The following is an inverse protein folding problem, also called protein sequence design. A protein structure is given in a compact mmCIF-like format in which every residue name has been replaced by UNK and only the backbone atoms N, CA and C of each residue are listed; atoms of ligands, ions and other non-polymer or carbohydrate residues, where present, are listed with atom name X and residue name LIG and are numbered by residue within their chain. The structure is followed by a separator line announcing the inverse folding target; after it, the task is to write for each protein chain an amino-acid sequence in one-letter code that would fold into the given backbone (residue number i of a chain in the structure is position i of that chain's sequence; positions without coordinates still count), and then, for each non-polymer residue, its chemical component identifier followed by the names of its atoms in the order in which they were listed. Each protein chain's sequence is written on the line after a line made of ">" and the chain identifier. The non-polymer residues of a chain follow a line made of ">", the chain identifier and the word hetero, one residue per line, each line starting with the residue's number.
data_IF_970649679107
#
_entry.id   IF_970649679107
#
_cell.length_a   1.000
_cell.length_b   1.000
_cell.length_c   1.000
_cell.angle_alpha   90.00
_cell.angle_beta   90.00
_cell.angle_gamma   90.00
#
_symmetry.space_group_name_H-M   'P 1'
#
loop_
_entity.id
_entity.type
_entity.pdbx_description
1 polymer ?
#
# COMPACT_ATOMS: atom_id res chain seq x y z
N UNK A 1 21.69 14.77 -6.98
CA UNK A 1 20.38 14.39 -7.03
C UNK A 1 19.24 14.01 -6.08
N UNK A 2 18.36 14.50 -6.12
CA UNK A 2 17.27 15.04 -5.31
C UNK A 2 16.12 13.93 -5.00
N UNK A 3 16.03 13.77 -3.28
CA UNK A 3 15.48 12.06 -3.17
C UNK A 3 14.32 12.75 -3.13
N UNK A 4 13.51 11.62 -3.13
CA UNK A 4 11.50 12.21 -3.25
C UNK A 4 11.29 12.03 -1.92
N UNK A 5 10.74 12.94 -1.12
CA UNK A 5 10.60 12.61 0.19
C UNK A 5 9.42 11.84 0.38
N UNK A 6 9.52 10.90 1.69
CA UNK A 6 9.34 9.46 1.10
C UNK A 6 8.58 8.86 3.35
N UNK A 7 8.15 8.28 3.38
CA UNK A 7 7.47 7.59 5.44
C UNK A 7 7.25 6.44 4.57
N UNK A 8 8.05 5.56 5.68
CA UNK A 8 7.50 3.90 5.46
C UNK A 8 7.29 3.37 7.10
N UNK A 9 5.70 2.70 6.78
CA UNK A 9 5.01 2.73 7.76
C UNK A 9 5.37 1.09 7.92
N UNK A 10 5.33 0.51 9.27
CA UNK A 10 4.96 -0.87 9.48
C UNK A 10 3.68 -1.51 9.18
N UNK A 11 2.84 -2.58 8.44
CA UNK A 11 1.79 -2.82 8.26
C UNK A 11 1.70 -4.38 8.57
N UNK A 12 0.46 -4.70 9.23
CA UNK A 12 -0.32 -6.06 8.93
C UNK A 12 -1.44 -6.72 7.88
N UNK A 13 -1.50 -7.48 6.67
CA UNK A 13 -2.64 -7.59 6.46
C UNK A 13 -3.69 -8.12 7.26
N UNK A 14 -4.88 -7.36 7.25
CA UNK A 14 -5.76 -7.82 8.28
C UNK A 14 -6.86 -9.20 7.53
N UNK A 15 -7.53 -8.92 6.37
CA UNK A 15 -7.67 -9.74 5.89
C UNK A 15 -7.60 -9.64 4.34
N UNK A 16 -8.48 -10.58 3.61
CA UNK A 16 -8.36 -10.84 1.85
C UNK A 16 -10.20 -10.63 1.87
N UNK A 17 -10.21 -9.37 0.32
CA UNK A 17 -11.33 -8.61 0.41
C UNK A 17 -11.48 -9.58 -1.21
N UNK A 18 -12.56 -10.91 -1.35
CA UNK A 18 -12.83 -11.55 -2.22
C UNK A 18 -14.07 -10.47 -3.16
N UNK A 19 -13.16 -10.15 -4.70
CA UNK A 19 -14.51 -9.42 -5.59
C UNK A 19 -15.84 -10.40 -5.62
N UNK A 20 -16.78 -9.33 -5.51
CA UNK A 20 -18.21 -9.82 -5.89
C UNK A 20 -18.21 -10.53 -7.57
N UNK A 21 -17.60 -9.90 -8.56
CA UNK A 21 -17.40 -10.62 -9.86
C UNK A 21 -16.12 -10.94 -9.90
N UNK A 22 -16.16 -12.24 -10.66
CA UNK A 22 -15.03 -13.13 -11.49
C UNK A 22 -14.00 -12.36 -11.45
N UNK A 23 -14.28 -11.30 -12.45
CA UNK A 23 -13.43 -10.35 -13.13
C UNK A 23 -12.68 -9.25 -12.72
N UNK A 24 -13.28 -9.36 -11.47
CA UNK A 24 -12.86 -8.07 -10.66
C UNK A 24 -11.11 -8.73 -10.15
N UNK A 25 -10.11 -7.99 -9.14
CA UNK A 25 -9.58 -8.28 -8.51
C UNK A 25 -9.44 -8.33 -7.22
N UNK A 26 -8.69 -9.52 -6.44
CA UNK A 26 -9.08 -9.26 -5.21
C UNK A 26 -7.65 -8.49 -5.00
N UNK A 27 -8.64 -7.85 -3.46
CA UNK A 27 -7.79 -6.80 -2.69
C UNK A 27 -7.60 -7.36 -1.54
N UNK A 28 -6.41 -6.39 -0.55
CA UNK A 28 -6.15 -7.23 0.38
C UNK A 28 -6.33 -5.71 1.21
N UNK A 29 -6.44 -6.05 2.52
CA UNK A 29 -7.01 -4.55 3.49
C UNK A 29 -5.70 -4.61 4.61
N UNK A 30 -4.78 -3.86 4.81
CA UNK A 30 -3.49 -3.99 5.56
C UNK A 30 -4.08 -2.33 6.80
N UNK A 31 -3.68 -2.80 7.65
CA UNK A 31 -4.04 -1.95 8.86
C UNK A 31 -2.04 -1.41 9.16
N UNK A 32 -1.93 -0.31 9.06
CA UNK A 32 -0.86 0.27 9.31
C UNK A 32 -0.15 1.17 10.24
N UNK A 33 0.44 1.12 11.38
CA UNK A 33 0.67 1.49 12.64
C UNK A 33 1.28 2.60 12.52
N UNK A 34 1.01 3.39 13.56
CA UNK A 34 1.34 4.49 13.09
C UNK A 34 0.72 5.68 12.77
N UNK A 35 -0.22 5.33 11.85
CA UNK A 35 -0.99 5.98 10.91
C UNK A 35 -1.75 6.45 12.04
N UNK A 36 -2.34 7.95 11.41
CA UNK A 36 -3.77 8.61 12.01
C UNK A 36 -5.00 7.56 11.82
N UNK A 37 -6.06 7.73 12.64
CA UNK A 37 -6.97 7.04 13.07
C UNK A 37 -7.48 6.66 11.66
N UNK A 38 -7.90 7.87 10.95
CA UNK A 38 -8.75 7.99 10.21
C UNK A 38 -7.91 7.38 8.95
N UNK A 39 -7.07 7.00 8.85
CA UNK A 39 -5.76 6.23 7.49
C UNK A 39 -4.99 5.30 8.18
N UNK A 40 -5.86 4.36 9.10
CA UNK A 40 -5.28 3.27 9.56
C UNK A 40 -5.06 2.07 8.55
N UNK A 41 -5.98 2.27 7.74
CA UNK A 41 -6.18 0.93 7.09
C UNK A 41 -6.20 1.65 5.62
N UNK A 42 -5.32 0.35 4.76
CA UNK A 42 -5.53 1.03 3.20
C UNK A 42 -5.82 -0.53 2.33
N UNK A 43 -6.54 -0.52 1.18
CA UNK A 43 -6.91 -1.59 0.34
C UNK A 43 -6.50 -1.49 -0.63
N UNK A 44 -5.20 -2.81 -1.20
CA UNK A 44 -5.06 -2.56 -2.58
C UNK A 44 -4.94 -3.96 -3.20
N UNK A 45 -4.88 -3.98 -4.13
CA UNK A 45 -5.21 -5.13 -5.05
C UNK A 45 -4.00 -6.48 -4.43
N UNK A 46 -4.62 -6.95 -4.19
CA UNK A 46 -3.56 -8.73 -4.33
C UNK A 46 -2.80 -8.44 -4.73
N UNK A 47 -2.00 -7.94 -5.52
CA UNK A 47 -0.82 -8.42 -6.51
C UNK A 47 0.49 -7.78 -6.47
N UNK A 48 1.82 -8.19 -6.62
CA UNK A 48 3.09 -7.52 -6.15
C UNK A 48 4.14 -8.20 -7.20
N UNK A 49 4.78 -7.59 -7.56
CA UNK A 49 5.73 -8.42 -8.55
C UNK A 49 7.01 -8.13 -7.94
N UNK A 50 7.39 -9.66 -7.75
CA UNK A 50 8.70 -9.63 -7.04
C UNK A 50 9.88 -8.98 -7.84
N UNK A 51 11.10 -8.72 -7.71
CA UNK A 51 11.89 -8.29 -8.26
C UNK A 51 12.40 -9.11 -9.54
N UNK A 52 12.25 -10.35 -9.59
CA UNK A 52 12.26 -11.57 -10.83
C UNK A 52 11.59 -11.29 -11.96
N UNK A 53 10.32 -10.89 -10.94
CA UNK A 53 9.14 -10.46 -12.02
C UNK A 53 7.79 -11.60 -11.43
N UNK A 54 8.07 -11.83 -10.94
CA UNK A 54 6.99 -12.94 -10.21
C UNK A 54 5.75 -12.35 -9.48
N UNK A 55 4.46 -12.61 -9.75
CA UNK A 55 3.72 -12.27 -9.38
C UNK A 55 3.24 -12.29 -7.83
N UNK A 56 3.27 -12.20 -6.93
CA UNK A 56 3.63 -12.29 -5.54
C UNK A 56 2.07 -12.23 -5.07
N UNK A 57 1.10 -12.65 -3.71
CA UNK A 57 -0.05 -12.43 -3.23
C UNK A 57 0.38 -12.04 -1.71
N UNK A 58 -0.53 -11.89 -0.97
CA UNK A 58 -0.25 -11.66 0.33
C UNK A 58 -1.26 -12.91 0.74
N UNK A 59 -0.83 -13.09 1.61
CA UNK A 59 -2.00 -13.72 2.75
C UNK A 59 -2.50 -13.18 3.72
N UNK A 60 -3.27 -13.35 5.18
CA UNK A 60 -3.92 -12.79 6.14
C UNK A 60 -2.46 -13.32 7.15
N UNK A 61 -2.61 -12.26 7.66
CA UNK A 61 -1.18 -12.14 8.45
C UNK A 61 -0.22 -11.51 8.65
N UNK A 62 0.24 -11.38 6.76
CA UNK A 62 1.76 -11.27 6.85
C UNK A 62 1.78 -10.09 6.98
N UNK A 63 2.62 -9.12 7.34
CA UNK A 63 3.83 -8.49 8.19
C UNK A 63 4.39 -7.71 6.28
N UNK A 64 4.09 -6.07 6.70
CA UNK A 64 4.67 -5.71 5.19
C UNK A 64 4.94 -4.25 5.61
N UNK A 65 5.29 -3.34 4.48
CA UNK A 65 6.27 -2.10 4.73
C UNK A 65 5.53 -1.39 3.73
N UNK A 66 4.52 -0.16 4.66
CA UNK A 66 3.82 0.82 3.33
C UNK A 66 4.87 2.03 2.92
N UNK A 67 5.31 2.38 2.43
CA UNK A 67 6.06 3.22 1.99
C UNK A 67 4.99 4.25 0.75
N UNK A 68 5.43 5.35 1.12
CA UNK A 68 4.17 6.63 0.94
C UNK A 68 5.45 7.55 0.52
N UNK A 69 5.38 7.86 -1.12
CA UNK A 69 6.68 8.99 -1.74
C UNK A 69 5.79 9.73 -2.60
N UNK A 70 6.38 11.14 -2.44
CA UNK A 70 5.89 12.29 -2.94
C UNK A 70 6.63 12.75 -4.23
N UNK A 71 6.20 12.80 -5.38
CA UNK A 71 6.72 13.17 -6.71
C UNK A 71 6.91 15.16 -6.54
N UNK A 72 8.38 14.71 -6.42
CA UNK A 72 8.64 16.31 -5.96
C UNK A 72 7.73 17.30 -7.05
N UNK A 73 7.47 16.88 -8.25
CA UNK A 73 6.93 17.46 -9.72
C UNK A 73 5.38 17.63 -9.16
N UNK A 74 4.96 17.10 -8.43
CA UNK A 74 3.30 17.09 -8.33
C UNK A 74 3.39 17.43 -7.21
N UNK A 75 4.25 17.75 -5.88
CA UNK A 75 3.95 17.99 -4.97
C UNK A 75 3.28 19.69 -4.82
N UNK A 76 2.20 19.97 -3.81
CA UNK A 76 1.38 20.98 -3.67
C UNK A 76 2.21 21.74 -2.70
N UNK A 77 3.55 23.20 -3.28
CA UNK A 77 4.07 24.10 -2.63
C UNK A 77 3.15 25.32 -2.57
N UNK A 78 2.24 25.40 -2.70
CA UNK A 78 1.68 27.10 -2.95
C UNK A 78 1.80 27.41 -1.90
N UNK A 79 1.36 27.87 -1.72
CA UNK A 79 1.48 28.35 -1.76
C UNK A 79 0.42 29.24 -1.33
N UNK A 80 0.53 29.08 -0.80
CA UNK A 80 -0.22 29.12 -0.81
C UNK A 80 -0.99 29.46 -0.30
#
# INVERSE_FOLDING_TARGET
>A
MTEKPSVTLPGTVEKIIKPSQPDQPEKVQIAIEGADDLYREIRIENSLTAGNGDEVRLKKGAEVDVTVEVDPETKNTERN
#
